data_IF_569915664653
#
_entry.id   IF_569915664653
#
_cell.length_a   1.000
_cell.length_b   1.000
_cell.length_c   1.000
_cell.angle_alpha   90.00
_cell.angle_beta   90.00
_cell.angle_gamma   90.00
#
_symmetry.space_group_name_H-M   'P 1'
#
loop_
_entity.id
_entity.type
_entity.pdbx_description
1 polymer ?
#
# COMPACT_ATOMS: atom_id res chain seq x y z
N UNK A 1 -9.12 12.69 -28.72
CA UNK A 1 -8.88 11.15 -28.26
C UNK A 1 -7.94 11.22 -27.09
N UNK A 2 -6.42 11.83 -27.46
CA UNK A 2 -5.80 12.09 -26.27
C UNK A 2 -6.23 13.30 -24.77
N UNK A 3 -7.23 14.26 -25.25
CA UNK A 3 -7.62 14.64 -23.99
C UNK A 3 -8.46 14.08 -23.23
N UNK A 4 -9.40 13.14 -24.21
CA UNK A 4 -10.56 11.64 -23.52
C UNK A 4 -9.27 10.75 -21.90
N UNK A 5 -8.39 10.80 -22.89
CA UNK A 5 -7.56 9.21 -22.08
C UNK A 5 -6.92 10.35 -21.25
N UNK A 6 -6.49 11.25 -21.44
CA UNK A 6 -5.66 12.15 -20.19
C UNK A 6 -6.57 12.40 -19.21
N UNK A 7 -7.74 12.81 -19.47
CA UNK A 7 -9.10 13.33 -18.20
C UNK A 7 -9.20 12.05 -17.80
N UNK A 8 -9.65 10.86 -18.35
CA UNK A 8 -9.08 9.38 -17.44
C UNK A 8 -8.37 9.44 -16.34
N UNK A 9 -6.90 9.91 -16.95
CA UNK A 9 -5.78 9.37 -16.67
C UNK A 9 -5.83 9.93 -14.63
N UNK A 10 -6.02 11.29 -15.36
CA UNK A 10 -6.27 12.46 -14.55
C UNK A 10 -7.50 11.97 -12.90
N UNK A 11 -8.63 11.65 -13.51
CA UNK A 11 -9.60 11.03 -12.79
C UNK A 11 -9.02 9.82 -12.26
N UNK A 12 -7.98 8.94 -12.23
CA UNK A 12 -7.63 7.63 -11.95
C UNK A 12 -6.66 8.01 -10.72
N UNK A 13 -5.29 9.00 -11.03
CA UNK A 13 -4.56 9.66 -10.57
C UNK A 13 -5.33 10.51 -9.21
N UNK A 14 -6.33 11.21 -9.44
CA UNK A 14 -6.94 11.94 -8.23
C UNK A 14 -7.68 10.71 -7.27
N UNK A 15 -8.36 10.36 -7.92
CA UNK A 15 -8.96 8.67 -6.88
C UNK A 15 -7.88 8.16 -6.04
N UNK A 16 -6.26 7.35 -6.67
CA UNK A 16 -5.66 6.67 -5.81
C UNK A 16 -5.07 7.75 -4.62
N UNK A 17 -4.96 9.13 -4.99
CA UNK A 17 -4.17 10.25 -4.24
C UNK A 17 -5.57 10.33 -2.87
N UNK A 18 -6.58 10.40 -3.24
CA UNK A 18 -7.41 10.57 -2.51
C UNK A 18 -7.82 9.38 -1.54
N UNK A 19 -7.59 8.33 -1.89
CA UNK A 19 -7.85 6.85 -1.24
C UNK A 19 -6.36 7.21 -0.12
N UNK A 20 -5.34 7.20 -0.46
CA UNK A 20 -3.80 7.50 0.09
C UNK A 20 -3.96 8.07 1.38
N UNK A 21 -4.59 8.82 0.91
CA UNK A 21 -4.60 10.11 1.73
C UNK A 21 -5.65 10.31 2.64
N UNK A 22 -6.69 9.58 2.65
CA UNK A 22 -7.96 9.54 3.60
C UNK A 22 -7.35 8.66 4.25
N UNK A 23 -6.92 7.53 3.99
CA UNK A 23 -6.14 6.23 4.88
C UNK A 23 -5.16 6.85 6.05
N UNK A 24 -4.12 7.61 4.83
CA UNK A 24 -2.69 8.03 5.91
C UNK A 24 -3.54 9.38 7.10
N UNK A 25 -4.37 10.01 6.34
CA UNK A 25 -5.16 11.19 7.61
C UNK A 25 -6.01 9.92 8.99
N UNK A 26 -6.91 9.29 8.32
CA UNK A 26 -7.70 8.69 9.45
C UNK A 26 -7.25 6.95 10.09
N UNK A 27 -5.97 6.55 9.52
CA UNK A 27 -5.85 5.64 9.90
C UNK A 27 -4.54 5.81 10.46
N UNK A 28 -3.10 5.83 9.83
CA UNK A 28 -2.06 6.18 10.03
C UNK A 28 -1.40 7.44 11.41
N UNK A 29 -2.37 9.03 10.66
CA UNK A 29 -2.55 9.76 11.55
C UNK A 29 -1.45 11.02 11.16
N UNK A 30 -0.60 10.23 10.72
CA UNK A 30 0.74 11.01 9.52
C UNK A 30 1.25 10.70 8.65
N UNK A 31 1.91 11.86 8.30
CA UNK A 31 2.53 11.62 6.90
C UNK A 31 4.10 11.97 6.98
N UNK A 32 5.13 10.94 6.53
CA UNK A 32 6.75 11.40 6.12
C UNK A 32 6.40 11.75 4.82
N UNK A 33 7.89 12.42 4.94
CA UNK A 33 8.10 12.82 3.34
C UNK A 33 8.44 11.67 2.14
N UNK A 34 8.87 10.57 2.85
CA UNK A 34 9.39 9.64 1.75
C UNK A 34 8.49 9.05 1.42
N UNK A 35 6.85 8.69 2.12
CA UNK A 35 5.67 8.19 2.08
C UNK A 35 5.18 8.79 1.33
N UNK A 36 4.60 10.42 0.84
CA UNK A 36 4.28 11.32 0.34
C UNK A 36 4.77 10.93 -1.05
N UNK A 37 6.15 10.75 -1.39
CA UNK A 37 7.29 10.28 -2.73
C UNK A 37 6.77 9.29 -3.31
N UNK A 38 6.43 8.30 -2.67
CA UNK A 38 6.34 6.83 -2.76
C UNK A 38 5.10 7.21 -3.35
N UNK A 39 4.08 7.19 -2.46
CA UNK A 39 2.90 7.47 -2.82
C UNK A 39 2.40 8.06 -4.42
N UNK A 40 2.55 9.06 -4.40
CA UNK A 40 2.53 10.06 -5.73
C UNK A 40 3.25 9.21 -6.85
N UNK A 41 4.58 9.18 -7.10
CA UNK A 41 5.08 8.21 -8.00
C UNK A 41 4.56 6.82 -8.38
N UNK A 42 4.15 5.92 -7.35
CA UNK A 42 3.59 4.57 -7.40
C UNK A 42 1.48 5.18 -7.85
N UNK A 43 1.39 6.35 -7.24
CA UNK A 43 -0.24 6.66 -7.87
C UNK A 43 0.06 6.96 -9.50
N UNK A 44 1.27 7.31 -9.59
CA UNK A 44 1.42 7.91 -11.45
C UNK A 44 1.15 6.30 -12.32
N UNK A 45 2.07 5.93 -11.51
CA UNK A 45 2.16 4.19 -12.39
C UNK A 45 1.11 3.68 -12.17
N UNK A 46 0.12 3.55 -11.35
CA UNK A 46 -1.38 2.93 -11.45
C UNK A 46 -2.07 3.06 -12.39
N UNK A 47 -2.25 4.60 -12.04
CA UNK A 47 -3.34 5.26 -12.54
C UNK A 47 -3.04 5.19 -14.21
N UNK A 48 -1.82 5.54 -14.99
CA UNK A 48 -1.52 4.80 -16.33
C UNK A 48 -1.77 3.08 -16.33
N UNK A 49 -1.69 2.04 -15.54
CA UNK A 49 -2.18 0.92 -16.31
C UNK A 49 -3.59 0.65 -16.24
N UNK A 50 -4.90 1.36 -14.88
CA UNK A 50 -5.79 1.64 -15.01
C UNK A 50 -6.54 2.22 -16.44
N UNK A 51 -5.89 3.63 -16.90
CA UNK A 51 -6.00 4.22 -17.88
C UNK A 51 -6.04 3.22 -19.27
N UNK A 52 -5.29 2.40 -19.49
CA UNK A 52 -4.97 1.74 -20.16
C UNK A 52 -6.51 0.13 -19.63
N UNK A 53 -6.20 -0.58 -19.17
CA UNK A 53 -7.63 -1.38 -18.46
C UNK A 53 -8.94 -0.66 -18.98
N UNK A 54 -9.21 0.63 -18.59
CA UNK A 54 -10.59 1.66 -18.56
C UNK A 54 -11.05 1.51 -20.16
N UNK A 55 -9.69 1.53 -20.81
CA UNK A 55 -10.10 2.16 -22.29
C UNK A 55 -9.83 1.42 -23.38
N UNK A 56 -8.99 0.33 -23.50
CA UNK A 56 -8.42 -0.84 -24.26
C UNK A 56 -9.99 -1.52 -24.99
N UNK A 57 -10.65 -1.41 -24.19
CA UNK A 57 -11.98 -2.30 -25.01
C UNK A 57 -13.00 -1.60 -25.53
N UNK A 58 -14.30 -2.24 -25.75
CA UNK A 58 -15.67 -1.54 -26.22
C UNK A 58 -16.42 -0.46 -24.88
N UNK A 59 -17.04 0.50 -25.73
CA UNK A 59 -17.56 1.63 -24.29
C UNK A 59 -17.85 0.57 -23.50
N UNK A 60 -18.70 -0.26 -23.89
CA UNK A 60 -20.33 -0.74 -22.65
C UNK A 60 -19.07 -1.73 -21.95
N UNK A 61 -18.07 -2.68 -22.29
CA UNK A 61 -16.91 -3.45 -21.99
C UNK A 61 -15.64 -2.27 -20.56
N UNK A 62 -16.02 -1.35 -21.10
CA UNK A 62 -14.51 -0.12 -20.39
C UNK A 62 -15.56 0.48 -19.76
N UNK A 63 -17.02 0.67 -19.57
CA UNK A 63 -17.85 1.07 -18.41
C UNK A 63 -17.97 0.14 -17.15
N UNK A 64 -18.10 -1.12 -17.78
CA UNK A 64 -18.26 -2.65 -16.61
C UNK A 64 -16.99 -2.33 -15.68
N UNK A 65 -15.62 -2.56 -16.84
CA UNK A 65 -14.25 -2.35 -16.08
C UNK A 65 -14.00 -1.66 -15.10
N UNK A 66 -14.47 -0.19 -15.42
CA UNK A 66 -14.03 0.57 -15.17
C UNK A 66 -15.04 0.98 -13.51
N UNK A 67 -16.38 -0.07 -13.75
CA UNK A 67 -17.12 0.17 -11.85
C UNK A 67 -16.13 -0.65 -11.47
N UNK A 68 -16.18 -2.40 -12.20
CA UNK A 68 -15.04 -3.20 -11.26
C UNK A 68 -14.38 -2.61 -10.48
N UNK A 69 -12.97 -2.41 -11.26
CA UNK A 69 -11.93 -1.80 -10.94
C UNK A 69 -12.10 -0.42 -10.09
N UNK A 70 -12.81 0.51 -9.98
CA UNK A 70 -13.06 1.56 -8.47
C UNK A 70 -13.83 0.77 -7.63
N UNK A 71 -15.01 -0.29 -7.86
CA UNK A 71 -15.19 -1.20 -6.64
C UNK A 71 -14.16 -1.68 -6.07
N UNK A 72 -13.43 -2.02 -6.76
CA UNK A 72 -12.36 -3.17 -6.02
C UNK A 72 -11.42 -2.66 -4.98
N UNK A 73 -11.20 -1.50 -5.65
CA UNK A 73 -10.21 -0.58 -4.93
C UNK A 73 -10.63 0.42 -4.40
N UNK A 74 -11.94 1.01 -4.23
CA UNK A 74 -12.38 1.42 -2.90
C UNK A 74 -13.30 0.43 -1.59
N UNK A 75 -13.18 -0.62 -1.80
CA UNK A 75 -13.50 -1.74 -1.04
C UNK A 75 -11.78 -2.40 -0.91
N UNK A 76 -10.92 -2.23 -1.15
CA UNK A 76 -9.64 -2.86 -0.65
C UNK A 76 -9.32 -1.64 0.20
N UNK A 77 -9.44 -0.36 0.11
CA UNK A 77 -9.03 0.51 1.31
C UNK A 77 -9.56 0.54 2.33
N UNK A 78 -11.20 0.26 2.28
CA UNK A 78 -11.79 -0.05 3.04
C UNK A 78 -11.60 -0.93 3.74
N UNK A 79 -11.08 -2.12 3.80
CA UNK A 79 -10.95 -3.39 3.68
C UNK A 79 -9.45 -3.39 4.99
N UNK A 80 -8.70 -2.61 4.14
CA UNK A 80 -7.75 -2.49 5.41
C UNK A 80 -7.74 -1.50 6.59
N UNK A 81 -8.61 -0.71 6.35
CA UNK A 81 -9.01 0.67 7.58
C UNK A 81 -9.96 -0.30 8.34
N UNK A 82 -10.78 -0.92 8.13
CA UNK A 82 -11.33 -2.67 9.15
C UNK A 82 -10.12 -2.95 10.03
N UNK A 83 -9.51 -4.00 8.84
CA UNK A 83 -8.48 -4.80 9.91
C UNK A 83 -7.41 -3.45 10.74
N UNK A 84 -7.01 -2.52 10.21
CA UNK A 84 -6.17 -1.51 11.13
C UNK A 84 -7.04 -1.04 12.51
N UNK A 85 -8.54 -1.16 12.13
CA UNK A 85 -9.13 -0.24 13.20
C UNK A 85 -9.36 -1.87 14.61
N UNK A 86 -9.67 -2.57 13.72
CA UNK A 86 -10.40 -3.83 14.53
C UNK A 86 -9.14 -4.77 15.12
N UNK A 87 -8.40 -5.27 14.23
CA UNK A 87 -7.18 -6.11 14.52
C UNK A 87 -6.03 -4.68 15.29
N UNK A 88 -6.02 -4.20 14.95
CA UNK A 88 -4.80 -3.21 15.06
C UNK A 88 -3.74 -3.48 14.52
N UNK A 89 -3.70 -4.28 13.37
CA UNK A 89 -2.89 -4.84 12.29
C UNK A 89 -3.08 -4.58 10.91
N UNK A 90 -2.00 -4.68 10.47
CA UNK A 90 -2.40 -4.28 8.90
C UNK A 90 -3.26 -5.42 8.01
N UNK A 91 -3.55 -5.75 6.92
CA UNK A 91 -3.96 -6.48 6.17
C UNK A 91 -2.72 -7.09 5.63
N UNK A 92 -2.25 -8.58 5.28
CA UNK A 92 -1.20 -9.56 4.54
C UNK A 92 -2.18 -10.61 3.80
N UNK A 93 -1.74 -10.62 2.78
CA UNK A 93 -2.44 -12.00 1.86
C UNK A 93 -2.42 -13.27 2.84
N UNK A 94 -1.49 -13.60 3.78
CA UNK A 94 -1.18 -14.48 4.52
C UNK A 94 -2.43 -14.61 5.59
N UNK A 95 -2.81 -13.47 5.51
CA UNK A 95 -4.17 -13.30 6.79
C UNK A 95 -5.28 -14.55 6.38
N UNK A 96 -5.65 -14.22 4.60
CA UNK A 96 -6.49 -16.02 4.02
C UNK A 96 -6.22 -16.97 4.82
N UNK A 97 -5.20 -17.16 5.10
CA UNK A 97 -4.72 -18.88 5.45
C UNK A 97 -5.74 -19.05 7.01
N UNK A 98 -5.76 -17.43 8.04
CA UNK A 98 -6.29 -17.78 9.39
C UNK A 98 -7.72 -17.78 9.00
N UNK A 99 -8.11 -17.57 7.78
CA UNK A 99 -10.08 -17.41 7.64
C UNK A 99 -10.93 -18.24 8.70
N UNK A 100 -10.50 -19.45 9.20
CA UNK A 100 -11.39 -20.11 9.70
C UNK A 100 -11.37 -19.52 11.23
N UNK A 101 -10.34 -19.14 11.69
CA UNK A 101 -10.13 -18.32 13.13
C UNK A 101 -10.71 -16.80 12.81
N UNK A 102 -10.98 -16.61 11.70
CA UNK A 102 -11.84 -14.78 11.83
C UNK A 102 -13.13 -15.57 11.47
N UNK A 103 -13.51 -16.30 11.14
CA UNK A 103 -14.72 -16.54 11.04
C UNK A 103 -15.89 -16.26 12.45
N UNK A 104 -14.68 -17.14 14.07
CA UNK A 104 -15.33 -16.66 15.12
C UNK A 104 -15.46 -15.33 16.03
N UNK A 105 -14.92 -14.27 15.11
CA UNK A 105 -14.69 -12.89 15.74
C UNK A 105 -15.55 -12.56 14.16
N UNK A 106 -16.90 -12.87 13.40
CA UNK A 106 -17.57 -12.29 12.68
C UNK A 106 -18.55 -10.79 13.47
N UNK A 107 -19.19 -11.50 14.42
CA UNK A 107 -19.77 -10.65 15.39
C UNK A 107 -19.16 -9.26 15.22
N UNK A 108 -17.84 -8.89 15.92
CA UNK A 108 -17.18 -8.09 16.64
C UNK A 108 -16.47 -7.07 15.66
N UNK A 109 -16.30 -7.66 13.97
CA UNK A 109 -16.20 -7.04 12.89
C UNK A 109 -17.31 -6.17 12.90
N UNK A 110 -18.47 -6.87 12.45
CA UNK A 110 -19.89 -6.02 12.08
C UNK A 110 -19.66 -4.91 13.24
N UNK A 111 -19.63 -5.19 14.13
CA UNK A 111 -19.91 -3.96 15.28
C UNK A 111 -18.72 -2.80 14.97
N UNK A 112 -17.67 -3.18 14.60
CA UNK A 112 -16.46 -2.02 14.19
C UNK A 112 -16.39 -1.56 12.97
N UNK A 113 -17.13 -2.07 11.83
CA UNK A 113 -17.83 -1.74 11.08
C UNK A 113 -19.21 -0.55 10.76
N UNK A 114 -20.63 -0.93 11.49
CA UNK A 114 -21.15 -0.28 11.96
C UNK A 114 -20.37 1.39 12.74
N UNK A 115 -19.80 0.52 13.86
CA UNK A 115 -19.74 2.18 14.71
C UNK A 115 -18.71 2.53 13.63
N UNK A 116 -17.83 2.89 13.17
CA UNK A 116 -16.93 3.19 12.28
C UNK A 116 -17.68 3.71 10.63
N UNK A 117 -19.18 3.54 10.26
CA UNK A 117 -19.48 3.20 9.08
C UNK A 117 -19.31 4.72 8.46
N UNK A 118 -19.34 5.95 8.92
CA UNK A 118 -18.91 7.16 8.96
C UNK A 118 -17.58 7.35 8.06
N UNK A 119 -16.63 6.75 8.99
CA UNK A 119 -15.28 6.75 8.23
C UNK A 119 -14.74 5.82 6.86
N UNK A 120 -15.69 4.68 6.96
CA UNK A 120 -15.78 3.51 6.04
C UNK A 120 -15.80 4.39 4.52
N UNK A 121 -17.81 5.00 4.84
CA UNK A 121 -18.07 5.80 3.72
C UNK A 121 -17.17 6.37 2.75
N UNK A 122 -16.15 7.04 3.85
CA UNK A 122 -15.14 8.18 2.46
C UNK A 122 -14.65 7.49 1.68
N UNK A 123 -13.99 5.95 1.97
CA UNK A 123 -13.35 5.17 0.77
C UNK A 123 -14.15 4.81 -0.13
N UNK A 124 -15.58 4.81 -0.07
CA UNK A 124 -16.71 5.04 -1.46
C UNK A 124 -16.96 6.13 -2.23
N UNK A 125 -16.21 7.40 -1.21
CA UNK A 125 -16.56 8.62 -2.38
C UNK A 125 -15.76 8.85 -3.76
N UNK A 126 -15.21 8.04 -3.89
CA UNK A 126 -14.55 8.08 -5.66
C UNK A 126 -15.22 6.87 -6.22
N UNK A 127 -16.17 6.29 -6.08
CA UNK A 127 -16.87 4.97 -6.48
C UNK A 127 -18.48 6.20 -6.50
N UNK A 128 -18.47 6.75 -5.92
CA UNK A 128 -19.98 7.45 -6.23
C UNK A 128 -19.87 8.30 -7.12
N UNK A 129 -18.61 9.29 -6.96
CA UNK A 129 -18.35 10.41 -8.00
C UNK A 129 -18.48 10.07 -8.96
N UNK A 130 -17.50 8.77 -9.45
CA UNK A 130 -17.52 8.44 -10.61
C UNK A 130 -18.95 7.56 -11.00
N UNK A 131 -19.84 7.36 -10.23
CA UNK A 131 -21.37 6.64 -10.78
C UNK A 131 -21.76 7.81 -11.22
N UNK A 132 -22.04 9.07 -10.50
CA UNK A 132 -22.97 10.53 -10.63
C UNK A 132 -22.09 11.22 -12.29
N UNK A 133 -20.68 11.16 -12.48
CA UNK A 133 -20.49 11.87 -13.54
C UNK A 133 -19.97 10.59 -14.96
N UNK A 134 -20.71 10.06 -14.59
CA UNK A 134 -20.59 8.86 -15.65
C UNK A 134 -21.42 9.01 -17.14
N UNK A 135 -22.20 9.82 -17.55
CA UNK A 135 -22.54 10.42 -18.10
C UNK A 135 -21.60 11.46 -18.91
N UNK A 136 -20.96 11.87 -18.58
CA UNK A 136 -19.72 13.00 -18.54
C UNK A 136 -18.36 12.35 -18.84
N UNK A 137 -17.77 11.01 -19.06
CA UNK A 137 -16.59 10.47 -19.52
C UNK A 137 -16.75 9.56 -20.17
N UNK A 138 -16.62 10.04 -21.25
CA UNK A 138 -16.86 9.26 -22.66
C UNK A 138 -15.51 8.40 -22.78
N UNK A 139 -15.36 7.07 -22.07
CA UNK A 139 -14.40 6.18 -22.31
C UNK A 139 -14.37 5.41 -23.79
N UNK A 140 -14.82 5.96 -24.98
CA UNK A 140 -14.70 5.14 -26.29
C UNK A 140 -13.37 6.11 -26.64
N UNK A 141 -12.39 5.50 -27.11
CA UNK A 141 -11.37 5.85 -27.98
C UNK A 141 -11.36 5.48 -28.92
N UNK A 142 -11.37 6.24 -30.14
CA UNK A 142 -12.03 6.09 -31.19
C UNK A 142 -10.48 5.72 -32.19
N UNK A 143 -9.24 6.85 -31.44
CA UNK A 143 -7.54 6.06 -31.87
C UNK A 143 -7.04 5.37 -31.17
N UNK A 144 -7.16 4.11 -31.20
CA UNK A 144 -5.82 3.49 -30.00
C UNK A 144 -5.02 3.90 -30.35
N UNK A 145 -3.75 4.00 -31.65
CA UNK A 145 -2.69 4.93 -31.34
C UNK A 145 -1.94 5.35 -30.25
N UNK A 146 -2.71 6.23 -29.70
CA UNK A 146 -2.67 7.23 -28.55
C UNK A 146 -2.67 6.28 -27.34
N UNK A 147 -3.00 4.93 -27.09
CA UNK A 147 -2.60 4.00 -26.05
C UNK A 147 -1.23 3.45 -25.98
N UNK A 148 -0.55 3.58 -27.44
CA UNK A 148 0.82 3.25 -27.02
C UNK A 148 2.02 4.00 -26.31
N UNK A 149 1.05 5.19 -26.81
CA UNK A 149 2.33 6.23 -25.47
C UNK A 149 2.16 5.62 -24.41
N UNK A 150 1.04 5.33 -23.62
CA UNK A 150 0.73 4.86 -22.22
C UNK A 150 1.73 3.07 -22.39
N UNK A 151 1.68 2.30 -22.98
CA UNK A 151 2.48 1.60 -23.01
C UNK A 151 3.78 1.72 -22.83
N UNK A 152 4.33 2.60 -23.43
CA UNK A 152 5.35 3.15 -23.12
C UNK A 152 6.18 4.10 -21.69
N UNK A 153 4.86 4.52 -21.22
CA UNK A 153 4.69 5.69 -20.07
C UNK A 153 4.81 4.80 -18.74
N UNK A 154 3.90 3.75 -18.47
CA UNK A 154 3.69 3.03 -17.70
C UNK A 154 5.42 2.12 -17.14
N UNK A 155 6.19 1.57 -17.84
CA UNK A 155 7.54 0.89 -17.85
C UNK A 155 8.64 1.95 -17.54
N UNK A 156 8.12 3.46 -18.13
CA UNK A 156 9.10 4.45 -17.80
C UNK A 156 8.52 4.99 -16.39
N UNK A 157 7.34 5.11 -15.74
CA UNK A 157 6.91 5.45 -14.76
C UNK A 157 7.41 4.32 -13.34
N UNK A 158 6.95 3.23 -13.74
CA UNK A 158 7.46 2.10 -12.74
C UNK A 158 8.97 2.34 -12.54
N UNK A 159 9.83 2.56 -13.58
CA UNK A 159 11.13 2.37 -13.77
C UNK A 159 11.88 3.53 -12.78
N UNK A 160 10.93 5.11 -12.78
CA UNK A 160 11.43 6.39 -12.28
C UNK A 160 11.13 5.76 -10.77
N UNK A 161 9.96 5.15 -10.31
CA UNK A 161 9.42 5.05 -8.80
C UNK A 161 10.94 3.75 -8.15
N UNK A 162 11.33 2.55 -8.84
CA UNK A 162 12.63 1.83 -8.70
C UNK A 162 13.67 3.04 -8.42
N UNK A 163 14.15 4.08 -9.29
CA UNK A 163 14.93 5.01 -9.21
C UNK A 163 14.60 5.77 -7.99
N UNK A 164 13.50 6.06 -6.97
CA UNK A 164 13.36 6.62 -5.85
C UNK A 164 13.56 5.94 -4.79
N UNK A 165 12.83 4.35 -5.27
CA UNK A 165 13.63 3.47 -4.17
C UNK A 165 14.55 2.96 -3.98
N UNK A 166 15.93 3.18 -4.82
CA UNK A 166 17.25 2.75 -4.87
C UNK A 166 18.28 4.09 -4.41
N UNK A 167 17.35 5.08 -4.76
CA UNK A 167 18.05 6.27 -4.09
C UNK A 167 17.87 6.43 -2.77
N UNK A 168 16.82 5.74 -1.87
CA UNK A 168 16.84 5.70 -0.48
C UNK A 168 18.36 4.78 0.02
N UNK A 169 18.71 3.73 -0.97
CA UNK A 169 19.93 3.17 -0.15
C UNK A 169 21.03 3.94 0.57
N UNK A 170 21.39 2.81 1.53
CA UNK A 170 22.44 3.50 2.06
C UNK A 170 22.24 4.57 3.35
N UNK A 171 21.01 4.96 3.41
CA UNK A 171 20.23 5.85 4.70
C UNK A 171 19.99 5.25 6.06
N UNK A 172 20.23 6.13 6.87
CA UNK A 172 20.02 5.53 8.67
C UNK A 172 18.64 4.92 8.41
N UNK A 173 18.54 4.00 9.44
CA UNK A 173 17.45 3.17 9.64
C UNK A 173 16.91 2.33 8.28
N UNK A 174 15.85 1.86 8.68
CA UNK A 174 15.21 0.59 7.55
C UNK A 174 14.60 1.78 6.85
N UNK A 175 15.12 1.45 5.26
CA UNK A 175 14.72 2.20 4.07
C UNK A 175 13.44 1.96 3.45
N UNK A 176 13.48 2.64 2.47
CA UNK A 176 12.42 2.42 1.48
C UNK A 176 12.63 0.77 0.63
N UNK A 177 14.79 1.06 0.13
CA UNK A 177 15.05 -0.06 -0.45
C UNK A 177 14.86 -1.33 0.52
N UNK A 178 15.30 -1.41 1.91
CA UNK A 178 15.44 -2.59 2.53
C UNK A 178 14.27 -2.71 2.77
N UNK A 179 13.41 -1.85 2.67
CA UNK A 179 11.36 -2.58 2.59
C UNK A 179 11.08 -3.17 1.28
N UNK A 180 12.00 -2.69 0.05
CA UNK A 180 11.54 -3.35 -1.07
C UNK A 180 12.31 -4.50 -1.51
N UNK A 181 13.18 -4.42 -1.14
CA UNK A 181 14.22 -5.95 -1.76
C UNK A 181 14.73 -6.61 -0.56
N UNK A 182 14.71 -6.42 0.84
CA UNK A 182 15.11 -7.33 2.19
C UNK A 182 14.43 -7.37 3.36
N UNK A 183 13.72 -6.79 3.22
CA UNK A 183 12.71 -7.32 4.57
C UNK A 183 11.52 -6.96 4.34
N UNK A 184 10.66 -8.38 4.69
CA UNK A 184 9.40 -8.54 4.75
C UNK A 184 8.20 -8.19 5.92
N UNK A 185 8.10 -6.79 5.93
CA UNK A 185 7.46 -5.84 7.03
C UNK A 185 6.05 -5.66 6.26
N UNK A 186 5.04 -5.79 6.27
CA UNK A 186 3.76 -5.11 5.48
C UNK A 186 3.07 -4.34 6.49
N UNK A 187 3.32 -3.62 7.95
CA UNK A 187 3.02 -2.25 8.82
C UNK A 187 4.10 -1.54 8.05
N UNK A 188 5.40 -1.70 8.22
CA UNK A 188 6.61 -0.87 7.69
C UNK A 188 6.34 -0.49 6.25
N UNK A 189 5.87 -1.11 5.43
CA UNK A 189 5.87 -1.28 3.79
C UNK A 189 4.48 0.28 4.11
N UNK A 190 3.45 -0.35 4.62
CA UNK A 190 2.10 0.36 4.16
C UNK A 190 2.70 2.13 4.81
N UNK A 191 3.16 2.07 5.96
CA UNK A 191 3.23 3.28 6.76
C UNK A 191 4.52 4.23 6.04
N UNK A 192 5.83 4.06 5.09
CA UNK A 192 6.30 4.59 4.25
C UNK A 192 6.09 4.48 2.91
N UNK A 193 5.53 2.80 1.88
CA UNK A 193 4.94 2.88 0.85
C UNK A 193 3.43 3.21 0.41
N UNK A 194 2.83 3.62 1.62
CA UNK A 194 1.31 3.47 1.10
C UNK A 194 0.95 2.02 0.69
N UNK A 195 -0.50 2.40 0.77
CA UNK A 195 -1.34 1.09 0.63
C UNK A 195 -1.49 0.30 -0.31
N UNK A 196 -1.11 1.23 -1.54
CA UNK A 196 -1.50 0.74 -2.94
C UNK A 196 0.18 -0.11 -3.35
N UNK A 197 1.12 0.04 -2.90
CA UNK A 197 2.29 -0.30 -3.50
C UNK A 197 2.96 -1.23 -2.55
N UNK A 198 2.67 -1.08 -1.07
CA UNK A 198 2.34 -2.61 -0.11
C UNK A 198 1.56 -3.71 -0.71
N UNK A 199 0.70 -3.46 -0.95
CA UNK A 199 -0.49 -4.59 -1.45
C UNK A 199 0.25 -5.29 -2.71
N UNK A 200 1.00 -4.76 -3.93
CA UNK A 200 1.61 -5.28 -4.87
C UNK A 200 2.94 -5.99 -4.57
N UNK A 201 3.08 -4.96 -3.28
CA UNK A 201 4.53 -6.03 -3.04
C UNK A 201 3.95 -7.10 -2.62
N UNK A 202 3.28 -7.49 -1.29
CA UNK A 202 3.01 -8.55 -0.92
C UNK A 202 2.24 -9.48 -1.86
N UNK A 203 1.42 -9.23 -2.81
CA UNK A 203 0.82 -9.85 -3.64
C UNK A 203 2.12 -10.22 -4.57
N UNK A 204 3.27 -10.06 -4.86
CA UNK A 204 4.56 -10.31 -5.46
C UNK A 204 5.06 -11.23 -4.80
N UNK A 205 5.02 -11.36 -3.50
CA UNK A 205 5.95 -11.89 -2.64
C UNK A 205 5.11 -13.21 -2.23
N UNK A 206 4.01 -13.05 -2.17
CA UNK A 206 3.15 -14.31 -1.85
C UNK A 206 2.90 -15.44 -2.96
N UNK A 207 3.03 -14.91 -4.72
CA UNK A 207 3.32 -15.47 -5.46
C UNK A 207 4.43 -15.92 -5.91
N UNK A 208 5.87 -15.26 -5.38
CA UNK A 208 7.10 -15.74 -6.63
C UNK A 208 7.69 -15.89 -4.93
N UNK A 209 7.43 -15.91 -3.64
CA UNK A 209 8.27 -16.24 -2.69
C UNK A 209 8.92 -15.08 -2.46
N UNK A 210 9.68 -14.91 -1.21
CA UNK A 210 10.74 -14.01 -0.67
C UNK A 210 11.18 -14.02 0.25
N UNK A 211 12.84 -14.23 0.36
CA UNK A 211 13.32 -14.61 1.49
C UNK A 211 13.82 -13.56 1.77
N UNK A 212 13.91 -12.67 3.35
CA UNK A 212 14.20 -12.06 4.36
C UNK A 212 15.75 -12.44 4.68
N UNK A 213 16.11 -11.03 4.15
CA UNK A 213 17.52 -11.26 4.43
C UNK A 213 17.45 -9.71 5.79
N UNK A 214 18.68 -10.88 6.32
CA UNK A 214 19.07 -10.16 7.71
C UNK A 214 19.82 -8.84 7.67
N UNK A 215 19.23 -8.01 7.81
CA UNK A 215 19.45 -6.45 7.55
C UNK A 215 20.80 -6.38 8.93
N UNK A 216 21.73 -6.49 9.57
CA UNK A 216 22.59 -6.31 10.93
C UNK A 216 22.38 -5.00 10.39
N UNK A 217 21.43 -4.49 11.36
CA UNK A 217 21.57 -2.99 11.57
C UNK A 217 22.66 -3.07 12.49
N UNK A 218 24.29 -2.21 12.05
CA UNK A 218 25.42 -1.78 12.52
C UNK A 218 24.69 -0.25 12.94
N UNK A 219 23.99 -0.35 14.13
CA UNK A 219 24.34 1.05 15.27
C UNK A 219 26.20 0.89 15.63
N UNK A 220 26.64 1.48 14.24
CA UNK A 220 27.71 2.05 14.97
C UNK A 220 27.76 2.46 16.77
N UNK A 221 27.79 2.08 17.38
CA UNK A 221 28.24 2.78 18.66
C UNK A 221 29.37 3.13 18.93
N UNK A 222 29.18 4.51 18.48
CA UNK A 222 30.29 5.38 18.71
C UNK A 222 31.24 5.70 19.20
N UNK A 223 30.65 4.75 21.02
CA UNK A 223 31.52 5.29 22.43
C UNK A 223 31.77 3.64 23.16
N UNK A 224 33.11 3.27 22.54
CA UNK A 224 33.66 2.01 23.64
C UNK A 224 33.18 1.75 24.83
N UNK A 225 32.78 3.32 25.53
CA UNK A 225 32.13 3.11 26.47
C UNK A 225 30.51 2.23 26.90
N UNK A 226 29.92 2.92 26.04
CA UNK A 226 28.09 1.77 26.48
C UNK A 226 28.49 0.91 26.11
N UNK A 227 29.18 0.16 25.01
CA UNK A 227 29.20 -1.51 24.29
C UNK A 227 29.97 -2.16 25.91
N UNK A 228 31.11 -1.50 26.38
CA UNK A 228 31.33 -1.94 27.73
C UNK A 228 30.10 -1.42 28.83
N UNK A 229 29.26 -0.97 29.16
CA UNK A 229 27.98 -1.05 29.79
C UNK A 229 27.45 -2.16 29.68
N UNK A 230 26.63 -2.54 27.78
CA UNK A 230 26.33 -3.37 27.52
C UNK A 230 26.33 -4.68 27.96
N UNK A 231 27.83 -5.23 27.22
CA UNK A 231 28.37 -6.19 27.95
C UNK A 231 28.63 -6.59 29.06
N UNK A 232 28.73 -5.60 30.04
CA UNK A 232 28.71 -6.14 31.72
C UNK A 232 27.14 -6.09 31.83
N UNK A 233 26.52 -5.42 31.76
CA UNK A 233 25.09 -5.68 31.79
C UNK A 233 24.18 -7.29 31.37
N UNK A 234 25.07 -7.68 30.29
CA UNK A 234 24.63 -9.36 29.97
C UNK A 234 25.56 -10.00 30.31
N UNK A 235 26.79 -10.01 30.82
CA UNK A 235 27.51 -10.59 32.39
C UNK A 235 26.86 -10.45 33.68
N UNK A 236 26.68 -10.02 33.68
CA UNK A 236 25.81 -9.83 35.56
C UNK A 236 24.45 -10.35 35.73
N UNK A 237 23.45 -10.64 34.35
CA UNK A 237 22.47 -11.22 34.30
C UNK A 237 23.35 -12.98 34.97
N UNK A 238 22.52 -12.92 35.87
CA UNK A 238 22.75 -14.29 36.82
C UNK A 238 21.44 -15.16 36.13
N UNK A 239 22.25 -15.87 34.91
CA UNK A 239 20.95 -16.89 33.97
C UNK A 239 20.62 -18.09 35.14
N UNK A 240 21.06 -18.15 36.60
CA UNK A 240 20.58 -18.94 37.51
C UNK A 240 19.50 -18.40 38.43
N UNK A 241 19.39 -17.33 38.39
CA UNK A 241 17.70 -17.14 39.27
C UNK A 241 16.51 -17.52 38.59
N UNK A 242 15.94 -18.27 39.66
CA UNK A 242 15.20 -19.34 39.23
C UNK A 242 13.53 -18.28 39.12
N UNK A 243 13.26 -16.88 39.38
CA UNK A 243 13.07 -16.09 38.83
C UNK A 243 12.62 -15.83 37.20
N UNK A 244 13.54 -16.04 37.05
CA UNK A 244 13.73 -15.84 35.43
C UNK A 244 13.06 -17.23 34.59
N UNK A 245 12.81 -18.18 34.81
CA UNK A 245 12.35 -19.48 34.68
C UNK A 245 10.68 -19.39 34.83
N UNK A 246 10.37 -18.43 35.22
CA UNK A 246 8.46 -18.84 35.61
C UNK A 246 7.95 -17.83 34.34
N UNK A 247 7.83 -18.63 33.35
CA UNK A 247 6.70 -18.11 32.00
C UNK A 247 6.76 -19.12 31.56
#
# INVERSE_FOLDING_TARGET
TMKKILKINIINLITLLYLELTYGLLVIGSFNHEQIFSIIFYSIFISLVMTILMTVWHEKVNKIVSYIIYSIICFWYALEAVFKMFLQTYFSLDCFKLTDQAMGFAGETIKVIVTNLPYIILFFIPLIIIIIIRKKINRNIDNKKYLLAYIVLIPLSFFTYKLYIDSTKDKENITLYDLYYNVDNVALNIQKMGIMSSTILDIKRTIFGFDTKVIEVYKEYNNEEELNVFEKNILDLDLSDPKLNKN
#
